data_IF_318881674063
#
_entry.id   IF_318881674063
#
_cell.length_a   1.000
_cell.length_b   1.000
_cell.length_c   1.000
_cell.angle_alpha   90.00
_cell.angle_beta   90.00
_cell.angle_gamma   90.00
#
_symmetry.space_group_name_H-M   'P 1'
#
loop_
_entity.id
_entity.type
_entity.pdbx_description
1 polymer ?
#
# COMPACT_ATOMS: atom_id res chain seq x y z
N UNK A 1 5.04 42.80 -52.87
CA UNK A 1 6.07 42.31 -52.11
C UNK A 1 5.79 41.03 -51.11
N UNK A 2 5.49 39.93 -51.31
CA UNK A 2 5.33 38.78 -50.73
C UNK A 2 5.48 39.23 -49.38
N UNK A 3 4.37 37.76 -48.97
CA UNK A 3 4.21 37.57 -47.49
C UNK A 3 4.98 36.38 -47.27
N UNK A 4 5.53 36.48 -46.15
CA UNK A 4 6.97 35.35 -45.54
C UNK A 4 6.40 34.57 -44.44
N UNK A 5 5.58 33.92 -43.73
CA UNK A 5 5.43 32.61 -42.63
C UNK A 5 5.76 33.52 -41.26
N UNK A 6 4.95 33.38 -40.72
CA UNK A 6 4.24 33.64 -39.52
C UNK A 6 4.46 31.90 -39.07
N UNK A 7 5.69 31.08 -39.00
CA UNK A 7 5.60 29.81 -38.92
C UNK A 7 6.80 29.23 -37.95
N UNK A 8 6.68 30.02 -37.04
CA UNK A 8 7.84 28.84 -36.07
C UNK A 8 7.45 28.16 -34.96
N UNK A 9 7.15 27.16 -35.08
CA UNK A 9 7.38 26.11 -33.86
C UNK A 9 6.31 26.23 -33.06
N UNK A 10 4.84 25.76 -33.20
CA UNK A 10 3.61 25.53 -32.09
C UNK A 10 4.06 24.04 -31.98
N UNK A 11 4.89 23.64 -31.74
CA UNK A 11 5.78 21.99 -31.25
C UNK A 11 6.64 21.98 -30.05
N UNK A 12 5.72 22.88 -29.18
CA UNK A 12 6.60 22.49 -27.48
C UNK A 12 5.70 22.98 -26.61
N UNK A 13 4.25 22.27 -26.67
CA UNK A 13 3.13 21.91 -25.70
C UNK A 13 2.24 20.94 -25.44
N UNK A 14 3.13 19.44 -25.48
CA UNK A 14 2.75 18.49 -25.67
C UNK A 14 3.56 17.08 -24.89
N UNK A 15 4.25 17.75 -23.75
CA UNK A 15 4.73 16.85 -22.65
C UNK A 15 4.51 17.04 -21.06
N UNK A 16 2.78 17.33 -20.80
CA UNK A 16 2.48 17.82 -18.98
C UNK A 16 0.85 17.62 -19.25
N UNK A 17 0.43 16.06 -19.26
CA UNK A 17 -0.33 15.93 -18.69
C UNK A 17 -0.46 14.24 -17.96
N UNK A 18 0.47 13.94 -16.99
CA UNK A 18 -0.06 12.68 -16.52
C UNK A 18 0.10 12.89 -15.10
N UNK A 19 0.50 13.68 -14.41
CA UNK A 19 0.34 14.40 -13.02
C UNK A 19 -0.48 14.11 -12.03
N UNK A 20 -1.96 14.58 -12.99
CA UNK A 20 -3.64 14.37 -12.01
C UNK A 20 -3.76 12.94 -11.96
N UNK A 21 -3.50 12.12 -12.43
CA UNK A 21 -4.39 10.31 -12.27
C UNK A 21 -3.16 10.05 -10.91
N UNK A 22 -2.18 10.79 -10.72
CA UNK A 22 -0.69 9.48 -9.68
C UNK A 22 -1.30 10.57 -8.06
N UNK A 23 -1.84 11.59 -8.32
CA UNK A 23 -2.79 12.63 -7.18
C UNK A 23 -3.92 11.38 -5.93
N UNK A 24 -4.50 11.04 -7.17
CA UNK A 24 -5.77 9.70 -6.84
C UNK A 24 -5.18 8.31 -5.87
N UNK A 25 -4.09 7.87 -6.95
CA UNK A 25 -3.60 6.69 -6.70
C UNK A 25 -2.69 6.90 -5.32
N UNK A 26 -2.17 7.88 -5.28
CA UNK A 26 -1.10 8.19 -3.85
C UNK A 26 -1.92 8.88 -2.41
N UNK A 27 -3.23 8.80 -2.62
CA UNK A 27 -4.14 9.31 -1.80
C UNK A 27 -3.99 7.67 -0.43
N UNK A 28 -3.50 6.58 -0.95
CA UNK A 28 -3.26 5.62 0.19
C UNK A 28 -1.93 5.86 0.79
N UNK A 29 -0.83 6.65 0.45
CA UNK A 29 0.29 6.99 1.21
C UNK A 29 0.11 7.35 2.27
N UNK A 30 0.39 6.64 3.84
CA UNK A 30 0.44 7.37 4.82
C UNK A 30 0.50 6.38 6.02
N UNK A 31 0.09 6.49 7.46
CA UNK A 31 0.11 5.97 8.44
C UNK A 31 -0.85 5.01 9.02
N UNK A 32 -1.12 3.97 9.26
CA UNK A 32 -2.54 3.12 9.84
C UNK A 32 -2.76 2.82 10.99
N UNK A 33 -3.37 2.68 12.03
CA UNK A 33 -3.52 1.51 12.84
C UNK A 33 -4.67 0.51 12.08
N UNK A 34 -3.73 -1.28 12.65
CA UNK A 34 -4.64 -2.10 12.06
C UNK A 34 -5.91 -2.57 13.19
N UNK A 35 -6.11 -3.70 12.97
CA UNK A 35 -7.43 -3.98 13.87
C UNK A 35 -6.89 -5.24 15.25
N UNK A 36 -4.99 -5.55 14.68
CA UNK A 36 -4.35 -6.52 15.58
C UNK A 36 -3.02 -5.53 16.10
N UNK A 37 -3.55 -4.36 16.05
CA UNK A 37 -2.70 -3.37 17.11
C UNK A 37 -1.02 -3.48 16.79
N UNK A 38 -0.91 -3.29 15.19
CA UNK A 38 0.28 -2.84 14.21
C UNK A 38 -0.36 -1.77 14.15
N UNK A 39 0.79 -0.82 13.80
CA UNK A 39 0.89 0.28 13.05
C UNK A 39 1.65 0.39 11.91
N UNK A 40 1.43 0.71 10.65
CA UNK A 40 2.09 0.31 9.38
C UNK A 40 2.10 1.57 8.88
N UNK A 41 2.97 1.97 7.97
CA UNK A 41 3.52 3.29 6.90
C UNK A 41 3.03 2.31 5.57
N UNK A 42 2.03 2.91 4.74
CA UNK A 42 1.98 2.44 3.16
C UNK A 42 2.78 3.43 2.78
N UNK A 43 3.76 3.56 1.72
CA UNK A 43 4.92 4.10 1.25
C UNK A 43 4.57 3.48 -0.65
N UNK A 44 4.93 4.30 -1.67
CA UNK A 44 4.84 3.92 -2.84
C UNK A 44 6.32 3.61 -3.40
N UNK A 45 6.71 2.67 -3.96
CA UNK A 45 7.83 2.20 -4.73
C UNK A 45 7.64 1.17 -5.90
N UNK A 46 8.55 2.51 -7.02
CA UNK A 46 8.50 2.68 -8.19
C UNK A 46 6.58 2.96 -8.51
N UNK A 47 6.00 2.29 -9.84
CA UNK A 47 4.36 1.92 -9.18
C UNK A 47 3.31 1.43 -8.67
N UNK A 48 4.00 0.79 -7.68
CA UNK A 48 3.43 -0.22 -6.48
C UNK A 48 3.69 0.20 -5.12
N UNK A 49 2.91 -0.55 -4.01
CA UNK A 49 2.49 0.30 -2.73
C UNK A 49 3.17 -1.09 -2.00
N UNK A 50 3.70 -0.39 -0.69
CA UNK A 50 4.27 -1.42 0.24
C UNK A 50 3.69 -0.87 1.22
N UNK A 51 3.72 -1.78 2.63
CA UNK A 51 3.82 -1.51 3.90
C UNK A 51 4.78 -1.81 4.78
N UNK A 52 5.47 -1.31 5.60
CA UNK A 52 5.97 -1.62 6.94
C UNK A 52 5.95 -1.53 8.17
N UNK A 53 5.61 -2.44 9.31
CA UNK A 53 5.51 -2.15 10.39
C UNK A 53 6.15 -0.99 11.14
N UNK A 54 5.43 0.24 12.03
CA UNK A 54 6.29 1.52 12.01
C UNK A 54 6.22 1.27 14.16
N UNK A 55 4.84 0.73 14.66
CA UNK A 55 4.88 0.32 15.71
C UNK A 55 4.24 -0.77 16.41
N UNK A 56 4.65 -1.41 17.64
CA UNK A 56 3.85 -2.71 17.69
C UNK A 56 2.75 -2.26 19.60
N UNK A 57 1.78 -1.53 18.80
CA UNK A 57 1.31 -1.23 20.25
C UNK A 57 0.48 -2.65 20.65
N UNK A 58 0.42 -2.55 22.17
CA UNK A 58 0.05 -3.93 22.95
C UNK A 58 0.50 -4.83 23.00
N UNK A 59 1.25 -4.82 22.00
CA UNK A 59 2.84 -6.36 22.32
C UNK A 59 3.47 -6.02 23.39
N UNK A 60 3.58 -7.21 24.14
CA UNK A 60 4.73 -6.98 25.07
C UNK A 60 5.99 -7.64 24.59
N UNK A 61 7.10 -7.16 25.55
CA UNK A 61 8.23 -7.91 25.40
C UNK A 61 8.49 -9.71 24.97
N UNK A 62 9.05 -9.52 24.14
CA UNK A 62 9.51 -11.07 23.97
C UNK A 62 8.20 -11.32 22.53
N UNK A 63 7.33 -10.54 22.18
CA UNK A 63 6.55 -10.60 20.97
C UNK A 63 7.01 -9.42 20.06
N UNK A 64 8.38 -9.14 19.91
CA UNK A 64 8.98 -7.78 18.86
C UNK A 64 9.99 -8.64 17.99
N UNK A 65 9.31 -10.54 18.17
CA UNK A 65 9.80 -11.19 16.65
C UNK A 65 8.76 -12.19 16.13
N UNK A 66 9.25 -12.37 15.15
CA UNK A 66 8.23 -13.51 13.82
C UNK A 66 8.31 -14.94 14.30
N UNK A 67 8.23 -14.89 15.85
CA UNK A 67 8.35 -16.61 16.09
C UNK A 67 7.47 -17.73 15.41
N UNK A 68 6.03 -16.64 15.13
CA UNK A 68 5.41 -17.88 14.53
C UNK A 68 5.50 -18.23 12.44
N UNK A 69 6.72 -17.74 12.32
CA UNK A 69 7.35 -17.78 10.82
C UNK A 69 6.84 -19.15 10.51
N UNK A 70 6.65 -19.34 9.50
CA UNK A 70 7.06 -21.02 9.07
C UNK A 70 8.22 -21.39 8.55
N UNK A 71 8.93 -20.18 7.98
CA UNK A 71 10.35 -20.52 7.91
C UNK A 71 11.41 -20.54 9.37
N UNK A 72 11.68 -21.27 9.51
CA UNK A 72 12.68 -21.14 10.83
C UNK A 72 13.57 -20.28 11.39
N UNK A 73 14.68 -19.67 9.60
CA UNK A 73 15.39 -18.77 10.11
C UNK A 73 14.94 -17.58 9.89
N UNK A 74 13.21 -17.82 9.68
CA UNK A 74 13.28 -15.92 10.22
C UNK A 74 12.45 -15.77 11.30
N UNK A 75 12.28 -17.09 12.22
CA UNK A 75 11.45 -16.82 13.55
C UNK A 75 12.49 -15.64 14.12
N UNK A 76 13.70 -15.35 14.34
CA UNK A 76 13.79 -14.07 15.30
C UNK A 76 14.60 -13.08 14.37
N UNK A 77 13.56 -12.78 13.31
CA UNK A 77 13.59 -11.45 12.80
C UNK A 77 12.51 -10.25 13.72
N UNK A 78 13.04 -9.08 13.56
CA UNK A 78 12.18 -8.16 14.70
C UNK A 78 11.31 -7.74 13.44
N UNK A 79 9.87 -7.91 13.77
CA UNK A 79 9.27 -6.98 13.48
C UNK A 79 8.40 -5.48 13.16
N UNK A 80 9.36 -4.81 13.70
CA UNK A 80 9.39 -3.82 14.21
C UNK A 80 10.31 -2.93 12.57
N UNK A 81 9.80 -2.54 11.07
CA UNK A 81 10.62 -2.17 10.29
C UNK A 81 9.99 -3.64 9.12
N UNK A 82 9.55 -4.59 9.51
CA UNK A 82 9.55 -5.64 8.46
C UNK A 82 8.18 -5.12 7.48
N UNK A 83 8.57 -5.24 6.53
CA UNK A 83 7.59 -4.88 5.11
C UNK A 83 6.52 -6.48 5.17
N UNK A 84 6.02 -5.84 5.29
CA UNK A 84 4.45 -7.02 5.08
C UNK A 84 3.39 -6.59 4.18
N UNK A 85 3.43 -5.85 3.84
CA UNK A 85 2.24 -5.76 2.20
C UNK A 85 3.44 -5.23 1.63
N UNK A 86 3.10 -5.78 0.33
CA UNK A 86 3.84 -5.91 -1.49
C UNK A 86 2.62 -5.80 -1.97
N UNK A 87 3.52 -5.39 -3.66
CA UNK A 87 2.22 -5.42 -4.55
C UNK A 87 1.57 -4.61 -4.97
N UNK A 88 0.68 -3.66 -3.75
CA UNK A 88 -0.34 -3.33 -4.38
C UNK A 88 -0.12 -2.36 -5.27
N UNK A 89 -1.17 -2.62 -6.72
CA UNK A 89 -1.28 -1.39 -7.94
C UNK A 89 -2.53 -1.05 -7.98
N UNK A 90 -2.71 0.47 -7.87
CA UNK A 90 -4.11 0.93 -8.08
C UNK A 90 -4.72 0.64 -9.66
N UNK A 91 -6.04 0.02 -9.50
CA UNK A 91 -6.34 -0.05 -10.80
C UNK A 91 -7.52 0.82 -10.98
N UNK A 92 -7.40 2.01 -12.03
CA UNK A 92 -7.99 3.02 -12.53
C UNK A 92 -9.35 2.90 -12.72
N UNK A 93 -9.90 1.28 -13.36
CA UNK A 93 -11.07 1.66 -13.46
C UNK A 93 -12.21 0.92 -12.59
N UNK A 94 -11.90 0.19 -11.76
CA UNK A 94 -11.98 -0.07 -9.90
C UNK A 94 -12.34 1.20 -9.14
N UNK A 95 -10.84 2.27 -9.26
CA UNK A 95 -10.65 2.73 -8.27
C UNK A 95 -9.93 1.84 -6.79
N UNK A 96 -9.74 0.40 -7.26
CA UNK A 96 -8.86 -0.08 -5.81
C UNK A 96 -7.76 -0.34 -5.80
N UNK A 97 -7.12 -0.50 -4.93
CA UNK A 97 -5.49 -0.88 -4.77
C UNK A 97 -5.30 -2.41 -4.72
N UNK A 98 -5.30 -3.36 -5.75
CA UNK A 98 -5.09 -4.59 -6.13
C UNK A 98 -3.90 -5.79 -5.83
N UNK A 99 -3.76 -7.10 -6.22
CA UNK A 99 -2.94 -7.84 -6.37
C UNK A 99 -1.71 -7.43 -5.20
N UNK A 100 -2.27 -7.26 -4.39
CA UNK A 100 -1.68 -6.80 -2.48
C UNK A 100 -1.16 -8.32 -2.34
N UNK A 101 -0.57 -8.24 -1.60
CA UNK A 101 -0.20 -9.52 -0.53
C UNK A 101 0.49 -8.83 0.99
N UNK A 102 0.19 -9.71 2.04
CA UNK A 102 0.26 -9.22 3.35
C UNK A 102 0.26 -10.27 3.74
N UNK A 103 1.59 -9.92 4.85
CA UNK A 103 1.80 -11.05 5.63
C UNK A 103 1.00 -10.71 7.41
N UNK A 104 0.39 -11.79 7.84
CA UNK A 104 0.07 -11.63 9.13
C UNK A 104 0.96 -12.33 10.08
N UNK A 105 1.73 -11.86 10.81
CA UNK A 105 3.03 -12.34 11.68
C UNK A 105 2.44 -12.78 12.89
N UNK A 106 0.78 -12.23 13.00
CA UNK A 106 0.79 -13.34 14.49
C UNK A 106 -0.44 -14.32 14.18
N UNK A 107 -0.27 -15.00 12.76
CA UNK A 107 -0.69 -15.99 12.12
C UNK A 107 0.41 -16.62 11.68
N UNK A 108 1.58 -16.07 11.14
CA UNK A 108 2.48 -16.46 10.35
C UNK A 108 2.14 -17.34 8.72
N UNK A 109 0.93 -16.36 8.06
CA UNK A 109 0.25 -16.19 7.01
C UNK A 109 0.22 -15.60 6.29
N UNK A 110 0.78 -15.65 5.17
CA UNK A 110 0.09 -14.41 3.48
C UNK A 110 -1.59 -14.72 3.24
N UNK A 111 -1.70 -13.47 3.15
CA UNK A 111 -3.02 -13.07 2.52
C UNK A 111 -2.80 -12.47 0.98
N UNK A 112 -3.69 -12.92 0.30
CA UNK A 112 -4.25 -11.59 -0.95
C UNK A 112 -4.53 -10.09 0.06
N UNK A 113 -4.09 -9.30 -0.53
CA UNK A 113 -4.43 -8.15 0.03
C UNK A 113 -5.39 -6.67 -0.98
N UNK A 114 -6.52 -6.41 -0.76
CA UNK A 114 -7.16 -4.80 -1.88
C UNK A 114 -7.71 -4.34 -0.77
N UNK A 115 -7.49 -3.03 -1.40
CA UNK A 115 -7.85 -1.66 -1.20
C UNK A 115 -9.21 -1.05 -1.53
N UNK A 116 -10.33 -1.43 -1.27
CA UNK A 116 -11.33 -1.17 -1.85
C UNK A 116 -12.28 0.32 -1.75
N UNK A 117 -11.66 1.09 -0.49
CA UNK A 117 -12.17 2.04 -0.02
C UNK A 117 -11.31 3.52 0.74
N UNK A 118 -11.18 4.65 0.17
CA UNK A 118 -10.25 5.34 1.08
C UNK A 118 -11.16 6.63 2.03
N UNK A 119 -11.50 6.75 3.09
CA UNK A 119 -12.38 7.19 3.71
C UNK A 119 -11.36 8.67 4.63
N UNK A 120 -12.28 9.65 5.00
CA UNK A 120 -11.29 11.15 5.72
C UNK A 120 -10.29 10.18 7.14
N UNK A 121 -11.29 9.01 7.97
CA UNK A 121 -10.43 8.62 9.07
C UNK A 121 -10.05 6.92 8.88
N UNK A 122 -10.77 6.44 7.68
CA UNK A 122 -10.22 4.99 7.46
C UNK A 122 -9.66 4.53 5.92
N UNK A 123 -9.30 3.81 6.23
CA UNK A 123 -9.55 2.38 4.72
C UNK A 123 -10.20 1.17 4.83
N UNK A 124 -11.12 1.04 4.10
CA UNK A 124 -11.94 -0.15 3.71
C UNK A 124 -10.56 -1.22 3.34
N UNK A 125 -10.37 -2.52 3.72
CA UNK A 125 -9.60 -3.00 3.38
C UNK A 125 -9.85 -4.57 3.46
N UNK A 126 -9.59 -5.71 1.95
CA UNK A 126 -10.16 -7.00 1.83
C UNK A 126 -9.01 -8.22 1.81
N UNK A 127 -8.76 -8.59 2.63
CA UNK A 127 -8.30 -10.08 2.95
C UNK A 127 -8.51 -11.33 2.46
N UNK A 128 -8.01 -12.24 1.71
CA UNK A 128 -8.66 -12.78 1.09
C UNK A 128 -7.55 -14.08 1.32
N UNK A 129 -7.57 -15.93 1.64
CA UNK A 129 -7.15 -16.57 1.74
C UNK A 129 -7.69 -17.95 0.97
N UNK A 130 -8.19 -18.69 -0.12
CA UNK A 130 -8.56 -19.82 -0.60
C UNK A 130 -9.86 -19.02 -0.89
N UNK A 131 -10.86 -20.14 0.16
CA UNK A 131 -12.47 -19.53 -0.16
C UNK A 131 -12.72 -18.16 0.76
N UNK A 132 -12.01 -17.86 1.55
CA UNK A 132 -12.22 -16.80 2.63
C UNK A 132 -11.81 -15.96 2.49
N UNK A 133 -12.66 -14.40 2.88
CA UNK A 133 -12.24 -13.80 2.88
C UNK A 133 -13.04 -12.51 3.92
N UNK A 134 -12.46 -11.65 4.47
CA UNK A 134 -12.57 -10.53 5.36
C UNK A 134 -12.56 -9.44 4.96
N UNK A 135 -13.51 -8.45 5.42
CA UNK A 135 -13.06 -6.92 5.31
C UNK A 135 -12.72 -6.04 6.49
N UNK A 136 -12.09 -5.95 6.39
CA UNK A 136 -11.50 -5.05 7.83
C UNK A 136 -11.26 -3.08 7.76
N UNK A 137 -11.33 -2.46 8.97
CA UNK A 137 -10.72 -1.41 8.70
C UNK A 137 -9.62 -0.84 9.33
N UNK A 138 -9.03 -0.26 8.26
CA UNK A 138 -7.38 0.56 9.18
C UNK A 138 -7.82 1.80 9.45
N UNK A 139 -7.42 2.77 10.71
CA UNK A 139 -7.66 3.54 11.18
C UNK A 139 -6.49 4.50 10.77
N UNK A 140 -6.64 6.00 10.25
CA UNK A 140 -5.44 6.79 9.36
C UNK A 140 -4.90 7.84 11.03
N UNK A 141 -3.73 7.57 10.74
CA UNK A 141 -2.93 8.19 12.32
C UNK A 141 -1.85 9.29 11.63
#
# INVERSE_FOLDING_TARGET
MITKQLKLSLFLLFFIINSSFAQKADDLIGKYHLPNDLDIEIYKKGEKYYGKIIALNGYQDGQTIDYKNPDNSKQNTHLLGMVIIKDLEFDEESKEWINGSMYGPEKGMIFNLKITEIREREIEVVGSKYFFWHTLKWIKI
#
